data_IF_361218972976
#
_entry.id   IF_361218972976
#
_cell.length_a   1.000
_cell.length_b   1.000
_cell.length_c   1.000
_cell.angle_alpha   90.00
_cell.angle_beta   90.00
_cell.angle_gamma   90.00
#
_symmetry.space_group_name_H-M   'P 1'
#
loop_
_entity.id
_entity.type
_entity.pdbx_description
1 polymer ?
#
# COMPACT_ATOMS: atom_id res chain seq x y z
N UNK A 1 -10.22 12.77 -0.81
CA UNK A 1 -10.16 11.75 -0.50
C UNK A 1 -10.14 10.16 -1.05
N UNK A 2 -8.56 10.01 -1.45
CA UNK A 2 -8.50 8.90 -2.25
C UNK A 2 -8.62 7.24 -1.23
N UNK A 3 -9.77 6.66 -2.06
CA UNK A 3 -9.65 5.16 -1.40
C UNK A 3 -9.22 3.91 -1.97
N UNK A 4 -8.48 3.48 -1.35
CA UNK A 4 -7.43 1.99 -1.94
C UNK A 4 -8.42 0.93 -1.70
N UNK A 5 -8.96 0.41 -2.09
CA UNK A 5 -9.26 -1.36 -2.40
C UNK A 5 -8.36 -2.30 -2.38
N UNK A 6 -7.75 -2.75 -1.86
CA UNK A 6 -7.02 -3.75 -1.75
C UNK A 6 -7.16 -4.96 -1.36
N UNK A 7 -6.71 -6.16 -2.00
CA UNK A 7 -6.75 -7.69 -2.13
C UNK A 7 -5.58 -8.15 -1.57
N UNK A 8 -5.17 -9.09 -0.70
CA UNK A 8 -4.26 -9.44 -0.13
C UNK A 8 -4.48 -11.27 0.63
N UNK A 9 -2.92 -11.97 0.54
CA UNK A 9 -3.59 -13.41 1.52
C UNK A 9 -3.15 -13.88 2.87
N UNK A 10 -2.08 -13.00 2.69
CA UNK A 10 -1.70 -12.65 4.27
C UNK A 10 -0.86 -11.32 4.52
N UNK A 11 -1.20 -11.57 5.96
CA UNK A 11 -1.10 -9.94 6.75
C UNK A 11 0.60 -9.55 6.12
N UNK A 12 1.37 -10.00 5.92
CA UNK A 12 2.82 -9.78 5.22
C UNK A 12 2.76 -8.63 4.14
N UNK A 13 2.11 -9.30 3.07
CA UNK A 13 1.69 -8.90 1.99
C UNK A 13 1.09 -7.43 2.33
N UNK A 14 -0.26 -7.07 3.20
CA UNK A 14 -0.96 -5.87 3.23
C UNK A 14 -0.12 -5.23 4.01
N UNK A 15 1.10 -5.29 5.03
CA UNK A 15 2.02 -5.04 5.85
C UNK A 15 3.36 -3.99 4.72
N UNK A 16 3.47 -5.38 3.72
CA UNK A 16 4.26 -4.57 2.33
C UNK A 16 3.98 -3.48 1.98
N UNK A 17 2.40 -3.52 1.58
CA UNK A 17 1.55 -2.62 0.60
C UNK A 17 1.62 -1.28 1.59
N UNK A 18 1.39 -1.52 2.64
CA UNK A 18 1.34 -0.07 3.85
C UNK A 18 2.97 0.44 3.49
N UNK A 19 3.77 -0.59 3.81
CA UNK A 19 4.96 0.34 3.87
C UNK A 19 5.38 1.38 2.48
N UNK A 20 4.94 0.40 0.91
CA UNK A 20 5.25 1.24 -0.12
C UNK A 20 4.20 2.62 0.33
N UNK A 21 3.12 2.21 0.55
CA UNK A 21 2.23 3.94 0.58
C UNK A 21 3.17 4.95 1.94
N UNK A 22 3.60 4.19 2.97
CA UNK A 22 4.40 4.86 4.19
C UNK A 22 3.11 6.14 4.63
N UNK A 23 3.86 7.05 4.25
CA UNK A 23 3.39 8.56 5.03
C UNK A 23 2.06 8.85 4.45
N UNK A 24 1.76 8.04 3.30
CA UNK A 24 0.36 8.82 1.94
C UNK A 24 -0.67 7.76 3.40
N UNK A 25 -0.60 6.87 3.80
CA UNK A 25 -1.66 5.92 4.67
C UNK A 25 -2.35 6.83 5.67
N UNK A 26 -4.00 7.83 5.70
CA UNK A 26 -4.17 8.14 6.90
C UNK A 26 -4.56 7.21 7.73
N UNK A 27 -5.59 6.17 6.98
CA UNK A 27 -6.07 4.95 7.63
C UNK A 27 -6.27 3.74 7.12
N UNK A 28 -6.33 3.01 7.85
CA UNK A 28 -6.73 1.42 7.16
C UNK A 28 -7.75 0.57 7.96
N UNK A 29 -8.71 0.21 7.55
CA UNK A 29 -9.82 -1.05 7.80
C UNK A 29 -9.56 -2.63 6.90
N UNK A 30 -9.84 -3.31 7.91
CA UNK A 30 -9.84 -4.85 7.27
C UNK A 30 -11.64 -4.64 6.92
N UNK A 31 -11.82 -5.34 5.56
CA UNK A 31 -13.61 -5.51 5.33
C UNK A 31 -14.25 -6.14 6.03
N UNK A 32 -15.05 -6.17 6.62
CA UNK A 32 -16.19 -6.75 8.03
C UNK A 32 -16.09 -8.35 7.50
N UNK A 33 -16.70 -8.78 6.23
CA UNK A 33 -16.22 -9.62 5.91
C UNK A 33 -15.24 -10.03 4.49
N UNK A 34 -13.91 -10.75 5.19
CA UNK A 34 -13.62 -11.58 4.31
C UNK A 34 -14.10 -12.87 3.12
N UNK A 35 -14.60 -12.18 2.64
CA UNK A 35 -15.44 -12.85 1.45
C UNK A 35 -15.26 -13.38 0.14
N UNK A 36 -14.67 -14.27 -0.05
CA UNK A 36 -13.63 -14.78 -1.48
C UNK A 36 -12.79 -14.95 -1.29
N UNK A 37 -11.81 -14.95 -2.44
CA UNK A 37 -10.71 -16.03 -2.50
C UNK A 37 -9.52 -15.41 -1.49
N UNK A 38 -9.15 -14.15 -1.65
CA UNK A 38 -8.38 -13.11 -1.26
C UNK A 38 -9.16 -11.95 0.09
N UNK A 39 -8.39 -11.81 0.81
CA UNK A 39 -9.11 -11.19 1.76
C UNK A 39 -8.32 -9.79 1.21
N UNK A 40 -9.89 -8.34 2.41
CA UNK A 40 -9.51 -7.15 1.30
C UNK A 40 -9.22 -6.29 2.85
N UNK A 41 -8.55 -5.43 2.43
CA UNK A 41 -8.71 -3.99 3.14
C UNK A 41 -9.07 -2.76 2.57
N UNK A 42 -9.67 -1.63 2.80
CA UNK A 42 -9.66 -0.11 2.83
C UNK A 42 -8.74 0.18 3.16
N UNK A 43 -8.00 1.31 2.18
CA UNK A 43 -7.12 2.07 2.89
C UNK A 43 -7.33 3.44 2.25
N UNK A 44 -7.31 5.06 3.42
CA UNK A 44 -7.89 5.82 3.12
C UNK A 44 -6.54 6.72 3.09
N UNK A 45 -6.28 7.39 2.14
CA UNK A 45 -5.08 8.10 1.49
C UNK A 45 -4.87 9.38 1.75
N UNK A 46 -4.24 10.21 2.81
CA UNK A 46 -4.14 11.94 2.43
C UNK A 46 -4.41 12.18 1.18
N UNK A 47 -5.03 13.02 0.68
CA UNK A 47 -4.81 14.29 -0.22
C UNK A 47 -3.69 14.92 0.00
N UNK A 48 -2.66 14.96 -1.42
CA UNK A 48 -1.54 15.97 -1.21
C UNK A 48 -0.41 14.85 -1.26
N UNK A 49 -0.14 14.08 -1.34
CA UNK A 49 0.83 12.92 -1.63
C UNK A 49 1.93 13.94 -2.70
N UNK A 50 2.77 14.85 -2.22
CA UNK A 50 3.79 15.23 -3.53
C UNK A 50 4.41 14.24 -3.76
N UNK A 51 4.07 13.53 -5.16
CA UNK A 51 5.08 12.60 -5.75
C UNK A 51 6.09 11.90 -5.20
N UNK A 52 6.37 11.02 -4.50
CA UNK A 52 7.46 10.12 -4.20
C UNK A 52 8.38 10.64 -4.55
N UNK A 53 9.58 11.02 -5.06
CA UNK A 53 10.34 11.11 -5.64
C UNK A 53 11.42 9.37 -5.82
N UNK A 54 10.64 8.92 -7.14
CA UNK A 54 11.49 7.30 -7.11
C UNK A 54 12.45 7.77 -7.53
N UNK A 55 13.88 7.73 -6.43
CA UNK A 55 15.27 7.63 -6.22
C UNK A 55 15.42 6.72 -7.06
N UNK A 56 15.91 6.56 -8.13
CA UNK A 56 16.12 5.03 -9.60
C UNK A 56 17.73 5.21 -8.85
N UNK A 57 18.17 4.33 -7.83
CA UNK A 57 19.31 4.05 -7.82
C UNK A 57 20.07 3.99 -8.98
N UNK A 58 21.33 4.86 -9.90
CA UNK A 58 21.62 4.58 -11.15
C UNK A 58 22.76 4.03 -10.80
N UNK A 59 23.00 3.12 -9.47
CA UNK A 59 24.26 2.18 -9.77
C UNK A 59 24.10 0.87 -10.36
N UNK A 60 24.56 0.89 -11.36
CA UNK A 60 24.80 -0.27 -11.80
C UNK A 60 25.88 -0.98 -11.74
N UNK A 61 25.63 -1.84 -11.39
CA UNK A 61 26.33 -3.44 -11.44
C UNK A 61 27.75 -2.76 -11.86
N UNK A 62 28.85 -3.08 -12.03
CA UNK A 62 30.22 -2.99 -11.87
C UNK A 62 30.83 -3.95 -11.18
N UNK A 63 31.20 -5.40 -12.18
CA UNK A 63 31.83 -6.26 -11.68
C UNK A 63 33.25 -6.03 -10.69
#
# INVERSE_FOLDING_TARGET
>A
MVKLKVSYDSMGELIAIINILGNAVKSMRLAPKQTGEHKRAYIDIVDGIEKAEIVRDENGEKA
#
